data_IF_092711462951
#
_entry.id   IF_092711462951
#
_cell.length_a   1.000
_cell.length_b   1.000
_cell.length_c   1.000
_cell.angle_alpha   90.00
_cell.angle_beta   90.00
_cell.angle_gamma   90.00
#
_symmetry.space_group_name_H-M   'P 1'
#
loop_
_entity.id
_entity.type
_entity.pdbx_description
1 polymer ?
#
# COMPACT_ATOMS: atom_id res chain seq x y z
N UNK A 1 -14.05 11.96 -6.97
CA UNK A 1 -13.22 10.55 -6.77
C UNK A 1 -11.57 10.66 -7.25
N UNK A 2 -10.60 10.71 -7.19
CA UNK A 2 -9.23 11.10 -7.56
C UNK A 2 -8.51 9.34 -7.76
N UNK A 3 -7.63 9.64 -9.00
CA UNK A 3 -6.77 8.72 -9.42
C UNK A 3 -5.33 8.29 -8.91
N UNK A 4 -5.02 6.87 -9.19
CA UNK A 4 -3.72 6.56 -9.08
C UNK A 4 -2.63 6.43 -9.92
N UNK A 5 -1.49 7.60 -9.66
CA UNK A 5 -0.58 7.54 -11.27
C UNK A 5 0.46 6.56 -10.59
N UNK A 6 0.44 5.15 -11.68
CA UNK A 6 1.11 3.95 -11.56
C UNK A 6 2.59 4.54 -11.66
N UNK A 7 3.44 3.81 -12.05
CA UNK A 7 5.35 3.64 -11.84
C UNK A 7 5.10 4.20 -13.52
N UNK A 8 4.64 3.07 -14.29
CA UNK A 8 5.15 3.30 -15.69
C UNK A 8 4.05 4.40 -16.19
N UNK A 9 3.16 5.37 -15.43
CA UNK A 9 2.41 6.91 -16.19
C UNK A 9 1.08 6.48 -16.17
N UNK A 10 0.70 5.24 -16.42
CA UNK A 10 -0.57 4.77 -16.22
C UNK A 10 -1.31 5.54 -15.08
N UNK A 11 -2.93 6.00 -15.16
CA UNK A 11 -3.48 6.16 -14.39
C UNK A 11 -4.47 5.14 -13.76
N UNK A 12 -4.85 5.11 -12.96
CA UNK A 12 -6.38 3.98 -12.19
C UNK A 12 -7.17 4.72 -11.38
N UNK A 13 -8.03 4.09 -10.81
CA UNK A 13 -8.85 4.64 -10.07
C UNK A 13 -8.28 4.06 -8.70
N UNK A 14 -8.67 5.19 -7.51
CA UNK A 14 -8.85 4.73 -6.46
C UNK A 14 -9.28 3.56 -5.71
N UNK A 15 -8.50 2.71 -5.04
CA UNK A 15 -9.63 2.02 -4.75
C UNK A 15 -9.09 1.34 -2.87
N UNK A 16 -9.70 1.37 -1.87
CA UNK A 16 -9.42 1.63 -0.08
C UNK A 16 -9.14 0.03 -0.38
N UNK A 17 -9.77 -1.04 -0.83
CA UNK A 17 -9.63 -2.55 -0.85
C UNK A 17 -8.42 -2.78 -1.29
N UNK A 18 -7.80 -1.84 -2.20
CA UNK A 18 -5.90 -2.51 -2.85
C UNK A 18 -5.36 -2.35 -1.32
N UNK A 19 -5.29 -1.43 -0.77
CA UNK A 19 -4.48 -1.05 0.45
C UNK A 19 -4.99 -2.34 1.51
N UNK A 20 -6.43 -2.27 1.82
CA UNK A 20 -6.64 -3.48 2.87
C UNK A 20 -5.95 -4.84 2.62
N UNK A 21 -6.12 -5.15 1.28
CA UNK A 21 -5.42 -6.79 0.90
C UNK A 21 -3.97 -6.50 0.77
N UNK A 22 -3.17 -5.08 0.69
CA UNK A 22 -2.12 -5.44 1.00
C UNK A 22 -1.52 -5.54 2.18
N UNK A 23 -1.84 -4.88 3.47
CA UNK A 23 -2.12 -4.95 4.51
C UNK A 23 -1.98 -6.30 5.12
N UNK A 24 -3.13 -6.78 4.98
CA UNK A 24 -3.53 -8.03 4.78
C UNK A 24 -2.60 -9.25 4.84
N UNK A 25 -2.15 -9.10 3.53
CA UNK A 25 -0.39 -9.82 2.80
C UNK A 25 0.28 -9.68 3.72
N UNK A 26 0.62 -8.75 4.16
CA UNK A 26 1.83 -7.98 5.19
C UNK A 26 1.56 -9.13 6.40
N UNK A 27 0.01 -9.04 6.74
CA UNK A 27 0.40 -9.65 8.20
C UNK A 27 0.19 -11.21 7.91
N UNK A 28 -0.26 -12.11 6.82
CA UNK A 28 -0.15 -13.03 6.86
C UNK A 28 0.99 -13.57 6.26
N UNK A 29 2.16 -12.80 5.26
CA UNK A 29 3.21 -13.10 5.56
C UNK A 29 4.32 -13.34 6.78
N UNK A 30 3.80 -12.82 7.81
CA UNK A 30 4.41 -13.09 9.03
C UNK A 30 3.37 -14.40 9.80
N UNK A 31 2.90 -14.67 9.48
CA UNK A 31 2.06 -15.82 10.33
C UNK A 31 1.42 -14.73 11.35
N UNK A 32 0.68 -13.51 11.60
CA UNK A 32 0.46 -12.43 12.90
C UNK A 32 -1.10 -12.47 11.96
N UNK A 33 -1.80 -12.75 13.36
CA UNK A 33 -3.16 -12.49 13.80
C UNK A 33 -3.35 -11.40 13.28
N UNK A 34 -4.65 -11.06 13.03
CA UNK A 34 -5.35 -9.81 12.92
C UNK A 34 -7.07 -9.79 13.02
N UNK A 35 -7.31 -8.70 13.26
CA UNK A 35 -8.72 -8.95 12.97
C UNK A 35 -9.17 -7.93 12.02
N UNK A 36 -10.17 -8.16 11.51
CA UNK A 36 -10.47 -7.54 9.76
C UNK A 36 -10.85 -5.58 10.22
N UNK A 37 -11.49 -5.06 11.47
CA UNK A 37 -11.76 -4.27 11.89
C UNK A 37 -9.87 -3.51 11.83
N UNK A 38 -9.37 -4.16 12.34
CA UNK A 38 -8.08 -3.36 12.48
C UNK A 38 -7.44 -2.95 11.44
N UNK A 39 -7.62 -3.87 10.00
CA UNK A 39 -6.88 -3.89 8.71
C UNK A 39 -7.71 -2.49 8.11
N UNK A 40 -8.92 -2.65 8.59
CA UNK A 40 -9.89 -1.54 7.88
C UNK A 40 -9.62 -0.13 8.58
N UNK A 41 -9.29 -0.30 9.65
CA UNK A 41 -8.88 1.16 10.30
C UNK A 41 -7.57 1.69 9.67
N UNK A 42 -6.33 0.74 9.82
CA UNK A 42 -5.03 1.21 9.43
C UNK A 42 -5.30 1.52 7.56
N UNK A 43 -6.06 0.81 6.96
CA UNK A 43 -6.40 1.52 5.80
C UNK A 43 -6.93 2.48 5.71
N UNK A 44 -8.06 3.29 6.24
CA UNK A 44 -8.48 4.57 6.50
C UNK A 44 -7.63 5.18 7.22
N UNK A 45 -6.52 5.35 8.01
CA UNK A 45 -5.33 5.94 8.22
C UNK A 45 -4.31 6.26 7.26
N UNK A 46 -4.45 5.14 6.43
CA UNK A 46 -3.37 5.86 5.00
C UNK A 46 -3.92 6.59 4.41
N UNK A 47 -5.31 6.80 4.06
CA UNK A 47 -6.19 7.78 3.32
C UNK A 47 -5.99 8.66 4.11
N UNK A 48 -6.34 8.88 5.02
CA UNK A 48 -5.94 10.39 5.67
C UNK A 48 -4.67 10.87 5.54
N UNK A 49 -3.41 9.62 5.85
CA UNK A 49 -2.21 10.78 5.81
C UNK A 49 -1.53 11.04 4.38
N UNK A 50 -1.84 10.55 3.31
CA UNK A 50 -1.77 10.54 1.70
C UNK A 50 -2.62 11.83 1.51
N UNK A 51 -3.94 12.04 1.95
CA UNK A 51 -4.76 13.01 1.30
C UNK A 51 -4.29 14.01 1.26
N UNK A 52 -2.93 14.98 1.75
CA UNK A 52 -3.00 16.35 1.78
C UNK A 52 -1.88 16.21 0.58
N UNK A 53 -1.63 15.28 -0.27
CA UNK A 53 -0.28 15.10 -1.16
C UNK A 53 -1.30 14.77 -2.27
N UNK A 54 -2.63 14.63 -2.54
CA UNK A 54 -3.10 15.02 -3.93
C UNK A 54 -3.32 16.11 -4.44
N UNK A 55 -2.77 15.67 -5.60
CA UNK A 55 -2.97 17.37 -6.66
C UNK A 55 -3.52 16.87 -8.04
N UNK A 56 -4.48 17.81 -8.03
CA UNK A 56 -5.23 17.54 -9.43
C UNK A 56 -5.96 16.53 -9.50
N UNK A 57 -6.88 15.82 -8.08
CA UNK A 57 -6.98 14.82 -8.22
C UNK A 57 -6.61 13.58 -8.49
N UNK A 58 -5.43 13.72 -8.54
CA UNK A 58 -4.10 12.57 -8.84
C UNK A 58 -3.04 12.56 -7.73
N UNK A 59 -3.01 10.95 -7.48
CA UNK A 59 -1.59 11.07 -6.60
C UNK A 59 -0.70 9.84 -6.43
N UNK A 60 0.92 9.85 -6.75
CA UNK A 60 1.49 8.83 -7.49
C UNK A 60 1.35 7.80 -6.25
N UNK A 61 1.19 6.44 -7.22
CA UNK A 61 1.31 5.01 -6.40
C UNK A 61 2.34 5.12 -5.18
N UNK A 62 3.45 5.50 -5.49
CA UNK A 62 4.81 5.47 -4.15
C UNK A 62 4.64 6.36 -3.02
N UNK A 63 3.47 7.78 -3.18
CA UNK A 63 3.23 8.43 -2.20
C UNK A 63 2.20 7.73 -1.00
N UNK A 64 1.57 6.80 -1.78
CA UNK A 64 0.65 5.76 -1.39
C UNK A 64 1.05 5.00 -0.26
N UNK A 65 2.14 4.10 -1.01
CA UNK A 65 3.06 3.57 -0.44
C UNK A 65 3.89 3.67 0.75
N UNK A 66 4.67 4.93 0.64
CA UNK A 66 5.39 5.39 1.92
C UNK A 66 4.25 5.80 2.72
N UNK A 67 2.76 6.09 2.62
CA UNK A 67 1.78 6.25 3.52
C UNK A 67 1.62 4.74 4.46
N UNK A 68 1.13 3.95 3.92
CA UNK A 68 0.94 2.58 4.13
C UNK A 68 2.37 2.34 5.06
N UNK A 69 3.63 2.55 4.60
CA UNK A 69 5.05 1.81 5.82
C UNK A 69 4.45 2.83 6.75
N UNK A 70 4.39 4.11 6.83
CA UNK A 70 4.97 5.10 8.11
C UNK A 70 3.26 4.61 9.32
N UNK A 71 2.13 4.43 8.42
CA UNK A 71 0.93 4.09 8.92
C UNK A 71 1.24 3.18 9.90
N UNK A 72 2.05 1.80 9.35
CA UNK A 72 1.86 0.68 10.25
C UNK A 72 3.08 0.65 11.18
N UNK A 73 4.20 1.36 10.89
CA UNK A 73 4.96 1.70 11.80
C UNK A 73 4.55 2.36 13.23
N UNK A 74 4.00 3.74 12.74
CA UNK A 74 3.54 4.46 13.97
C UNK A 74 2.49 3.43 14.62
N UNK A 75 1.46 2.45 13.87
CA UNK A 75 0.58 2.22 14.98
C UNK A 75 1.10 0.78 15.79
N UNK A 76 2.34 0.69 15.50
CA UNK A 76 3.52 -0.50 16.15
C UNK A 76 3.61 -1.61 15.76
N UNK A 77 3.50 -1.54 14.70
CA UNK A 77 3.65 -2.71 13.71
C UNK A 77 4.83 -2.51 12.72
N UNK A 78 5.80 -2.32 13.17
CA UNK A 78 6.86 -1.69 12.31
C UNK A 78 7.54 -3.61 11.93
N UNK A 79 7.15 -4.48 11.96
CA UNK A 79 7.75 -6.02 11.72
C UNK A 79 6.35 -6.35 10.32
N UNK A 80 5.19 -6.04 10.46
CA UNK A 80 4.13 -5.59 9.15
C UNK A 80 4.83 -4.91 8.21
N UNK A 81 5.05 -3.84 8.63
CA UNK A 81 5.79 -2.50 7.62
C UNK A 81 6.84 -3.01 6.82
N UNK A 82 7.73 -3.99 7.92
CA UNK A 82 8.91 -4.78 6.86
C UNK A 82 8.58 -5.48 5.62
N UNK A 83 7.67 -6.76 6.26
CA UNK A 83 6.83 -7.29 5.65
C UNK A 83 6.47 -6.75 4.43
N UNK A 84 5.57 -5.92 4.50
CA UNK A 84 5.09 -4.83 3.29
C UNK A 84 6.30 -4.76 2.06
N UNK A 85 7.13 -4.04 2.99
CA UNK A 85 8.27 -3.36 2.02
C UNK A 85 9.17 -4.39 0.86
N UNK A 86 8.95 -5.70 1.68
CA UNK A 86 9.28 -6.94 0.70
C UNK A 86 8.23 -7.54 0.02
N UNK A 87 7.11 -7.39 0.09
CA UNK A 87 6.08 -7.42 -0.59
C UNK A 87 5.73 -7.21 -1.47
N UNK A 88 6.16 -5.80 -1.72
CA UNK A 88 6.35 -4.57 -2.58
C UNK A 88 7.43 -4.92 -3.71
N UNK A 89 8.26 -5.03 -2.92
CA UNK A 89 9.50 -5.61 -3.88
C UNK A 89 9.87 -6.70 -4.50
N UNK A 90 9.01 -7.76 -4.13
CA UNK A 90 8.75 -8.91 -4.86
C UNK A 90 8.20 -8.53 -5.96
N UNK A 91 6.75 -7.57 -5.88
CA UNK A 91 6.03 -8.02 -6.86
C UNK A 91 6.76 -6.87 -8.31
N UNK A 92 7.26 -5.92 -7.81
CA UNK A 92 8.52 -5.35 -9.17
C UNK A 92 9.46 -6.40 -9.58
N UNK A 93 9.89 -7.19 -9.02
CA UNK A 93 10.76 -7.80 -9.63
C UNK A 93 9.94 -8.81 -10.63
N UNK A 94 8.66 -9.24 -10.25
CA UNK A 94 8.04 -9.96 -10.91
C UNK A 94 7.47 -9.45 -12.13
N UNK A 95 7.47 -8.84 -11.95
CA UNK A 95 7.06 -7.25 -13.32
C UNK A 95 8.15 -7.68 -14.32
N UNK A 96 9.42 -7.09 -13.45
CA UNK A 96 10.99 -6.67 -14.67
C UNK A 96 11.13 -8.35 -15.19
N UNK A 97 10.81 -9.59 -14.50
CA UNK A 97 11.07 -10.64 -15.13
C UNK A 97 10.23 -11.16 -16.24
N UNK A 98 8.48 -10.64 -15.84
CA UNK A 98 8.09 -10.83 -17.41
C UNK A 98 8.10 -9.65 -18.35
N UNK A 99 8.94 -8.54 -18.09
CA UNK A 99 9.18 -7.80 -19.00
C UNK A 99 10.22 -8.45 -20.19
N UNK A 100 11.24 -9.68 -19.33
CA UNK A 100 12.42 -10.17 -20.46
C UNK A 100 12.21 -11.49 -21.45
N UNK A 101 10.95 -11.82 -20.83
CA UNK A 101 10.35 -13.05 -21.29
C UNK A 101 9.58 -12.60 -22.57
#
# INVERSE_FOLDING_TARGET
MYQVTKRDGTAAQFEIGKISAAITKAFEALEKQYHPSVIDMLALRVTADFEPKIRDSRIAVEDIQDSVEKVLSEAGYADVAKAYILYRKQREKVRLSLIHI
#
